data_IF_400483277576
#
_entry.id   IF_400483277576
#
_cell.length_a   1.000
_cell.length_b   1.000
_cell.length_c   1.000
_cell.angle_alpha   90.00
_cell.angle_beta   90.00
_cell.angle_gamma   90.00
#
_symmetry.space_group_name_H-M   'P 1'
#
loop_
_entity.id
_entity.type
_entity.pdbx_description
1 polymer ?
#
# COMPACT_ATOMS: atom_id res chain seq x y z
N UNK A 1 -12.90 -11.10 4.63
CA UNK A 1 -11.97 -11.97 4.24
C UNK A 1 -10.85 -11.34 5.11
N UNK A 2 -10.40 -12.12 6.61
CA UNK A 2 -9.35 -10.94 6.86
C UNK A 2 -8.13 -12.03 6.83
N UNK A 3 -7.24 -11.31 6.03
CA UNK A 3 -5.69 -12.01 5.50
C UNK A 3 -5.09 -12.51 6.91
N UNK A 4 -5.56 -13.58 7.04
CA UNK A 4 -4.54 -14.30 8.11
C UNK A 4 -2.87 -14.37 7.73
N UNK A 5 -2.17 -14.26 8.53
CA UNK A 5 -0.88 -13.98 7.81
C UNK A 5 -0.22 -15.42 8.34
N UNK A 6 0.08 -16.43 7.64
CA UNK A 6 0.68 -17.91 7.43
C UNK A 6 1.81 -17.64 8.52
N UNK A 7 1.87 -18.07 9.82
CA UNK A 7 3.34 -17.53 10.31
C UNK A 7 4.44 -18.46 10.19
N UNK A 8 4.57 -18.85 8.20
CA UNK A 8 5.60 -19.43 7.61
C UNK A 8 6.37 -18.18 7.13
N UNK A 9 7.22 -18.31 7.57
CA UNK A 9 8.49 -17.29 7.08
C UNK A 9 8.07 -15.74 7.09
N UNK A 10 7.38 -14.82 8.01
CA UNK A 10 7.52 -13.56 8.10
C UNK A 10 8.09 -12.34 7.15
N UNK A 11 9.86 -12.95 6.74
CA UNK A 11 10.32 -12.52 6.67
C UNK A 11 10.59 -11.87 5.30
N UNK A 12 9.11 -12.60 4.41
CA UNK A 12 8.66 -11.86 2.90
C UNK A 12 7.66 -11.16 2.94
N UNK A 13 7.21 -11.16 4.05
CA UNK A 13 5.50 -10.60 4.02
C UNK A 13 6.21 -8.71 4.47
N UNK A 14 6.92 -8.19 4.99
CA UNK A 14 7.91 -6.94 4.54
C UNK A 14 8.24 -6.50 3.28
N UNK A 15 8.89 -7.56 2.99
CA UNK A 15 9.59 -7.27 1.21
C UNK A 15 8.15 -7.40 0.25
N UNK A 16 7.55 -7.94 0.21
CA UNK A 16 6.02 -7.67 -0.51
C UNK A 16 4.75 -6.94 -0.01
N UNK A 17 4.99 -5.85 1.49
CA UNK A 17 4.49 -4.65 1.46
C UNK A 17 5.20 -3.80 1.04
N UNK A 18 6.32 -3.72 1.20
CA UNK A 18 7.03 -2.99 0.46
C UNK A 18 7.03 -2.11 -1.54
N UNK A 19 6.91 -3.43 -1.66
CA UNK A 19 6.48 -3.83 -3.33
C UNK A 19 5.40 -3.35 -3.29
N UNK A 20 4.21 -3.82 -2.68
CA UNK A 20 2.78 -3.36 -2.77
C UNK A 20 2.82 -1.83 -2.44
N UNK A 21 3.41 -0.73 -1.69
CA UNK A 21 3.68 0.12 -1.24
C UNK A 21 4.07 1.43 -2.54
N UNK A 22 5.39 0.61 -3.36
CA UNK A 22 5.92 1.65 -4.33
C UNK A 22 4.88 0.87 -5.22
N UNK A 23 4.43 -0.02 -5.77
CA UNK A 23 3.54 -0.17 -6.62
C UNK A 23 2.36 0.89 -6.80
N UNK A 24 1.75 0.50 -5.40
CA UNK A 24 0.49 2.07 -5.32
C UNK A 24 1.14 3.53 -5.59
N UNK A 25 2.14 3.62 -4.84
CA UNK A 25 2.49 4.95 -5.40
C UNK A 25 2.49 5.60 -6.84
N UNK A 26 3.52 4.61 -7.49
CA UNK A 26 3.59 4.31 -9.09
C UNK A 26 2.17 4.60 -9.87
N UNK A 27 1.47 4.24 -9.07
CA UNK A 27 -0.23 4.14 -9.63
C UNK A 27 -0.72 5.40 -9.58
N UNK A 28 -0.50 6.11 -8.48
CA UNK A 28 -1.07 7.68 -8.09
C UNK A 28 -0.03 8.62 -8.67
N UNK A 29 0.77 8.29 -8.93
CA UNK A 29 1.90 9.30 -9.96
C UNK A 29 0.87 8.71 -11.47
N UNK A 30 1.18 7.93 -12.02
CA UNK A 30 0.85 7.67 -13.35
C UNK A 30 -0.89 7.88 -13.44
N UNK A 31 -1.60 8.42 -12.41
CA UNK A 31 -3.01 8.38 -12.69
C UNK A 31 -2.93 10.05 -12.51
N UNK A 32 -2.11 11.04 -11.83
CA UNK A 32 -2.02 12.48 -12.20
C UNK A 32 -1.14 12.44 -13.31
N UNK A 33 -0.58 11.56 -14.47
CA UNK A 33 -0.67 12.44 -16.07
C UNK A 33 -2.35 11.88 -16.56
N UNK A 34 -2.90 11.27 -16.53
CA UNK A 34 -3.77 10.89 -17.14
C UNK A 34 -5.42 12.18 -16.59
N UNK A 35 -5.02 12.80 -15.50
CA UNK A 35 -6.08 13.73 -14.83
C UNK A 35 -5.61 15.15 -15.75
N UNK A 36 -3.89 14.93 -16.51
CA UNK A 36 -3.77 16.46 -17.06
C UNK A 36 -5.40 16.20 -18.37
N UNK A 37 -5.76 15.22 -19.29
CA UNK A 37 -6.33 15.33 -20.15
C UNK A 37 -8.16 14.75 -20.19
N UNK A 38 -8.17 14.22 -18.88
CA UNK A 38 -9.70 13.98 -17.73
C UNK A 38 -10.52 15.31 -18.12
N UNK A 39 -12.21 14.51 -17.79
CA UNK A 39 -13.16 15.60 -18.05
C UNK A 39 -13.03 15.77 -16.49
N UNK A 40 -13.70 16.58 -16.05
CA UNK A 40 -14.00 17.21 -14.17
C UNK A 40 -14.77 15.49 -13.59
N UNK A 41 -15.43 15.17 -14.24
CA UNK A 41 -15.81 14.00 -13.70
C UNK A 41 -15.02 13.18 -13.36
N UNK A 42 -14.32 12.80 -14.73
CA UNK A 42 -12.88 11.95 -14.48
C UNK A 42 -12.00 11.71 -13.79
N UNK A 43 -11.78 13.19 -13.75
CA UNK A 43 -10.98 14.00 -12.36
C UNK A 43 -11.39 13.64 -10.91
N UNK A 44 -12.60 13.66 -10.21
CA UNK A 44 -13.21 13.50 -9.27
C UNK A 44 -13.16 12.01 -8.83
N UNK A 45 -13.46 10.93 -9.97
CA UNK A 45 -13.24 9.89 -9.79
C UNK A 45 -11.86 9.45 -9.40
N UNK A 46 -11.01 9.68 -10.64
CA UNK A 46 -9.27 9.50 -9.73
C UNK A 46 -8.60 10.46 -8.62
N UNK A 47 -9.01 11.48 -8.17
CA UNK A 47 -9.08 12.20 -6.85
C UNK A 47 -9.38 10.81 -5.66
N UNK A 48 -10.73 10.76 -5.79
CA UNK A 48 -11.24 9.65 -5.10
C UNK A 48 -10.50 8.30 -4.81
N UNK A 49 -10.29 7.50 -6.33
CA UNK A 49 -9.10 6.20 -5.68
C UNK A 49 -8.38 6.75 -5.50
N UNK A 50 -7.23 7.68 -5.27
CA UNK A 50 -6.18 8.10 -4.88
C UNK A 50 -6.45 8.17 -3.50
N UNK A 51 -7.14 8.97 -3.74
CA UNK A 51 -7.62 9.11 -1.55
C UNK A 51 -7.55 7.71 -1.33
N UNK A 52 -7.86 6.94 -1.37
CA UNK A 52 -8.00 5.02 -0.72
C UNK A 52 -6.95 4.79 -0.77
N UNK A 53 -6.37 4.86 -2.10
CA UNK A 53 -5.16 4.40 -2.09
C UNK A 53 -3.78 4.84 -1.02
N UNK A 54 -4.08 6.27 -0.74
CA UNK A 54 -3.12 6.71 0.37
C UNK A 54 -3.35 6.09 1.59
N UNK A 55 -5.22 6.08 2.20
CA UNK A 55 -5.14 5.12 3.04
C UNK A 55 -4.98 3.38 2.89
N UNK A 56 -4.95 2.95 2.05
CA UNK A 56 -3.95 1.94 1.81
C UNK A 56 -2.58 1.82 2.23
N UNK A 57 -1.98 2.29 1.11
CA UNK A 57 -0.78 2.61 1.86
C UNK A 57 -0.08 3.20 3.28
N UNK A 58 -1.23 3.55 4.18
CA UNK A 58 -1.07 4.12 4.98
C UNK A 58 -0.92 3.16 6.40
N UNK A 59 -2.06 2.04 6.09
CA UNK A 59 -2.33 0.65 6.46
C UNK A 59 -1.10 -0.44 6.61
N UNK A 60 -0.60 -0.16 5.58
CA UNK A 60 0.34 -1.14 4.36
C UNK A 60 1.77 -0.80 5.63
N UNK A 61 1.83 0.78 5.53
CA UNK A 61 3.19 1.13 6.57
C UNK A 61 3.17 0.66 7.48
N UNK A 62 2.18 1.01 8.08
CA UNK A 62 1.68 0.18 9.97
C UNK A 62 2.02 -1.08 9.74
N UNK A 63 1.72 -2.06 9.14
CA UNK A 63 2.10 -3.29 9.13
C UNK A 63 3.32 -3.75 9.02
N UNK A 64 3.98 -2.67 7.97
CA UNK A 64 5.45 -3.36 7.66
C UNK A 64 5.97 -2.77 8.71
N UNK A 65 5.86 -1.40 9.62
CA UNK A 65 6.87 -1.16 11.22
C UNK A 65 6.29 -2.71 12.20
N UNK A 66 4.52 -2.79 12.24
CA UNK A 66 4.49 -3.79 13.38
C UNK A 66 5.52 -5.16 13.00
N UNK A 67 5.52 -5.57 11.83
CA UNK A 67 6.42 -6.95 11.30
C UNK A 67 7.95 -6.62 11.46
N UNK A 68 8.56 -5.72 11.03
CA UNK A 68 9.66 -5.28 11.34
C UNK A 68 9.98 -5.85 12.77
N UNK A 69 9.40 -4.84 13.78
CA UNK A 69 9.39 -4.54 15.39
C UNK A 69 9.33 -6.05 15.76
N UNK A 70 8.35 -6.81 15.35
CA UNK A 70 8.04 -8.14 15.79
C UNK A 70 9.39 -8.63 15.20
N UNK A 71 9.95 -9.05 14.19
CA UNK A 71 11.61 -9.42 13.93
C UNK A 71 12.75 -9.18 15.06
N UNK A 72 12.94 -7.92 15.07
CA UNK A 72 13.75 -7.45 16.24
C UNK A 72 13.60 -8.02 17.65
N UNK A 73 12.05 -7.83 18.02
CA UNK A 73 12.04 -8.24 19.52
C UNK A 73 12.33 -9.94 18.97
N UNK A 74 12.37 -10.30 18.46
CA UNK A 74 12.69 -11.95 18.47
C UNK A 74 11.45 -12.86 18.49
N UNK A 75 11.04 -14.00 17.58
CA UNK A 75 10.18 -14.43 17.88
C UNK A 75 10.37 -15.04 19.45
N UNK A 76 9.81 -15.12 20.51
CA UNK A 76 10.36 -16.04 21.69
C UNK A 76 8.85 -16.61 21.75
#
# INVERSE_FOLDING_TARGET
>A
MGYKANPDDRSDNVEKLQDMVQNTIENIEKSHETMGIATEEERSLIEEKNKRREDSINAMRAEIKDEAQARENGYK
#
